data_IF_930075545016
#
_entry.id   IF_930075545016
#
_cell.length_a   1.000
_cell.length_b   1.000
_cell.length_c   1.000
_cell.angle_alpha   90.00
_cell.angle_beta   90.00
_cell.angle_gamma   90.00
#
_symmetry.space_group_name_H-M   'P 1'
#
loop_
_entity.id
_entity.type
_entity.pdbx_description
1 polymer ?
#
# COMPACT_ATOMS: atom_id res chain seq x y z
N UNK A 1 20.79 -11.02 3.82
CA UNK A 1 20.32 -11.70 2.74
C UNK A 1 20.89 -10.85 1.81
N UNK A 2 21.15 -11.10 0.50
CA UNK A 2 21.03 -10.12 -0.73
C UNK A 2 20.03 -10.22 -1.59
N UNK A 3 18.98 -9.26 -1.20
CA UNK A 3 18.03 -9.34 -2.57
C UNK A 3 18.45 -9.07 -4.08
N UNK A 4 17.69 -9.71 -4.56
CA UNK A 4 18.38 -9.94 -6.19
C UNK A 4 17.91 -8.85 -6.82
N UNK A 5 18.79 -7.72 -7.49
CA UNK A 5 18.46 -6.23 -7.93
C UNK A 5 16.58 -6.62 -8.74
N UNK A 6 16.34 -7.61 -9.58
CA UNK A 6 15.14 -7.73 -9.77
C UNK A 6 13.77 -7.73 -8.97
N UNK A 7 13.80 -8.31 -7.85
CA UNK A 7 13.06 -8.80 -6.87
C UNK A 7 12.95 -7.39 -5.84
N UNK A 8 14.03 -6.65 -6.23
CA UNK A 8 13.76 -5.49 -5.55
C UNK A 8 13.32 -4.39 -5.81
N UNK A 9 13.24 -4.35 -7.74
CA UNK A 9 12.58 -3.41 -8.55
C UNK A 9 10.76 -3.89 -8.73
N UNK A 10 10.99 -5.33 -8.40
CA UNK A 10 9.56 -5.92 -8.78
C UNK A 10 8.68 -5.50 -7.36
N UNK A 11 9.63 -5.44 -5.91
CA UNK A 11 9.06 -4.57 -4.67
C UNK A 11 9.08 -3.09 -4.69
N UNK A 12 9.32 -2.58 -5.12
CA UNK A 12 9.63 -1.43 -5.70
C UNK A 12 8.40 -0.31 -6.93
N UNK A 13 7.75 -1.23 -7.37
CA UNK A 13 6.74 -1.23 -8.28
C UNK A 13 5.33 -1.78 -7.43
N UNK A 14 5.61 -3.17 -7.12
CA UNK A 14 4.52 -3.78 -6.44
C UNK A 14 3.37 -3.21 -5.59
N UNK A 15 4.47 -2.00 -4.45
CA UNK A 15 4.30 -1.82 -3.08
C UNK A 15 3.26 -0.93 -3.52
N UNK A 16 3.94 0.35 -4.22
CA UNK A 16 2.81 1.43 -4.61
C UNK A 16 1.81 1.26 -5.66
N UNK A 17 1.64 0.76 -6.39
CA UNK A 17 0.50 -0.22 -7.25
C UNK A 17 -0.53 -0.52 -6.54
N UNK A 18 -0.26 -1.76 -5.64
CA UNK A 18 -1.24 -2.35 -4.23
C UNK A 18 -1.37 -1.18 -4.02
N UNK A 19 -0.59 -0.39 -3.37
CA UNK A 19 -1.49 0.59 -2.04
C UNK A 19 -2.45 1.83 -2.81
N UNK A 20 -1.79 2.52 -3.57
CA UNK A 20 -2.42 3.52 -4.28
C UNK A 20 -3.67 2.77 -4.92
N UNK A 21 -3.93 2.04 -6.09
CA UNK A 21 -4.70 0.98 -6.73
C UNK A 21 -5.77 0.60 -5.66
N UNK A 22 -5.02 0.09 -4.30
CA UNK A 22 -6.09 -0.14 -3.26
C UNK A 22 -6.92 0.35 -3.05
N UNK A 23 -6.56 1.57 -2.01
CA UNK A 23 -7.19 2.93 -2.04
C UNK A 23 -7.90 3.91 -2.57
N UNK A 24 -7.12 3.48 -4.08
CA UNK A 24 -8.52 4.52 -5.26
C UNK A 24 -9.77 4.08 -5.02
N UNK A 25 -9.82 2.15 -5.00
CA UNK A 25 -10.71 1.07 -5.45
C UNK A 25 -11.63 0.90 -4.43
N UNK A 26 -11.14 0.90 -2.59
CA UNK A 26 -12.10 0.90 -2.22
C UNK A 26 -12.70 2.45 -1.55
N UNK A 27 -11.72 3.27 -1.31
CA UNK A 27 -12.40 4.66 -1.52
C UNK A 27 -13.52 5.26 -2.89
N UNK A 28 -13.41 4.64 -4.01
CA UNK A 28 -14.29 4.58 -4.77
C UNK A 28 -15.91 3.92 -4.28
N UNK A 29 -15.45 2.96 -3.60
CA UNK A 29 -16.65 1.53 -3.08
C UNK A 29 -17.21 2.27 -2.01
N UNK A 30 -17.01 3.42 -1.75
CA UNK A 30 -17.07 3.62 -0.27
C UNK A 30 -17.77 5.25 0.14
N UNK A 31 -19.38 4.62 0.52
CA UNK A 31 -19.99 5.81 0.35
C UNK A 31 -20.05 7.35 1.37
N UNK A 32 -19.79 8.19 0.86
CA UNK A 32 -19.53 9.09 1.67
C UNK A 32 -18.11 9.46 1.87
N UNK A 33 -16.67 8.88 1.46
CA UNK A 33 -15.98 8.83 1.20
C UNK A 33 -15.15 10.06 0.12
N UNK A 34 -14.67 11.52 0.74
CA UNK A 34 -13.96 11.60 -0.22
C UNK A 34 -12.55 11.61 -0.57
N UNK A 35 -11.48 11.37 -1.24
CA UNK A 35 -10.60 10.73 -1.57
C UNK A 35 -9.95 12.69 -1.36
N UNK A 36 -10.33 13.41 -1.41
CA UNK A 36 -9.58 14.79 -1.12
C UNK A 36 -9.77 15.49 -0.27
N UNK A 37 -11.11 15.14 0.73
CA UNK A 37 -11.08 16.18 1.98
C UNK A 37 -11.03 14.50 3.28
N UNK A 38 -11.20 13.66 2.89
CA UNK A 38 -11.00 12.37 3.73
C UNK A 38 -9.61 11.19 4.01
N UNK A 39 -9.02 11.44 5.46
CA UNK A 39 -7.94 10.41 5.81
C UNK A 39 -8.20 9.01 4.57
N UNK A 40 -7.10 8.57 4.06
CA UNK A 40 -6.94 7.01 4.59
C UNK A 40 -7.21 6.31 4.70
N UNK A 41 -6.79 6.38 5.79
CA UNK A 41 -7.16 5.38 7.18
C UNK A 41 -8.70 5.80 7.53
N UNK A 42 -9.35 6.69 7.29
CA UNK A 42 -11.17 6.48 7.45
C UNK A 42 -11.40 5.07 6.52
N UNK A 43 -10.97 4.44 5.41
CA UNK A 43 -10.64 3.30 4.64
C UNK A 43 -10.49 1.83 5.66
N UNK A 44 -9.88 2.05 6.67
CA UNK A 44 -9.18 0.91 7.61
C UNK A 44 -9.41 1.45 9.37
N UNK A 45 -10.72 1.94 9.22
CA UNK A 45 -11.44 2.60 10.81
C UNK A 45 -12.08 1.22 11.30
N UNK A 46 -11.85 1.51 12.86
CA UNK A 46 -12.88 -0.06 12.96
C UNK A 46 -14.10 0.37 12.98
N UNK A 47 -14.53 -0.83 12.75
CA UNK A 47 -16.38 -1.30 11.95
C UNK A 47 -16.39 -0.56 10.38
N UNK A 48 -15.30 -0.34 9.82
CA UNK A 48 -15.20 0.01 8.39
C UNK A 48 -15.45 -1.18 7.60
N UNK A 49 -16.40 -1.50 6.42
CA UNK A 49 -16.57 -2.77 5.47
C UNK A 49 -14.92 -3.14 4.72
N UNK A 50 -14.60 -1.83 4.27
CA UNK A 50 -12.68 -1.84 4.03
C UNK A 50 -12.11 -2.11 4.61
N UNK A 51 -12.03 -2.53 5.86
CA UNK A 51 -11.14 -2.33 6.61
C UNK A 51 -10.11 -3.41 6.91
N UNK A 52 -10.50 -4.70 6.38
CA UNK A 52 -9.60 -6.06 5.93
C UNK A 52 -8.76 -5.61 4.49
N UNK A 53 -9.30 -5.15 3.86
CA UNK A 53 -8.54 -4.44 2.39
C UNK A 53 -7.87 -3.82 2.58
N UNK A 54 -8.22 -2.73 2.98
CA UNK A 54 -7.09 -1.21 3.40
C UNK A 54 -5.85 -1.89 3.98
N UNK A 55 -6.19 -2.62 5.40
CA UNK A 55 -5.18 -3.02 6.12
C UNK A 55 -4.22 -4.24 5.57
N UNK A 56 -4.63 -4.49 4.67
CA UNK A 56 -3.41 -5.47 3.73
C UNK A 56 -3.26 -4.69 2.87
N UNK A 57 -3.13 -3.79 2.06
CA UNK A 57 -2.66 -3.02 1.19
C UNK A 57 -1.82 -1.99 2.42
N UNK A 58 -1.52 -1.73 3.18
CA UNK A 58 -0.82 -1.34 3.97
C UNK A 58 -0.15 -2.38 4.35
N UNK A 59 0.25 -3.33 4.58
CA UNK A 59 0.76 -4.35 5.49
C UNK A 59 1.70 -4.47 3.99
N UNK A 60 1.30 -4.74 2.95
CA UNK A 60 1.95 -4.89 1.20
C UNK A 60 2.46 -3.82 1.03
N UNK A 61 2.79 -2.57 1.24
CA UNK A 61 3.56 -1.87 1.43
C UNK A 61 4.13 -1.43 2.34
N UNK A 62 4.06 -1.70 3.58
CA UNK A 62 4.66 -1.25 4.70
C UNK A 62 6.09 -3.12 4.72
N UNK A 63 6.05 -3.98 4.00
CA UNK A 63 6.76 -5.05 3.91
C UNK A 63 8.10 -5.10 2.45
N UNK A 64 6.81 -4.78 1.36
CA UNK A 64 7.72 -4.45 -0.18
C UNK A 64 8.74 -3.14 0.16
N UNK A 65 8.49 -1.96 0.35
CA UNK A 65 9.25 -0.74 0.11
C UNK A 65 10.78 -0.86 0.92
N UNK A 66 10.84 -1.58 2.47
CA UNK A 66 11.83 -1.87 2.50
C UNK A 66 12.86 -2.69 2.39
N UNK A 67 12.08 -3.63 1.36
CA UNK A 67 12.47 -4.74 0.45
C UNK A 67 13.41 -3.76 -0.80
N UNK A 68 12.99 -3.29 -1.31
CA UNK A 68 13.07 -2.16 -2.37
C UNK A 68 14.27 -0.81 -1.45
N UNK A 69 14.24 -0.15 -0.85
CA UNK A 69 14.90 0.58 -0.12
C UNK A 69 16.68 -0.03 0.42
N UNK A 70 16.52 -1.08 0.68
CA UNK A 70 17.36 -2.26 1.08
C UNK A 70 18.55 -2.44 0.02
N UNK A 71 17.96 -2.46 -1.62
CA UNK A 71 18.87 -2.45 -2.73
C UNK A 71 19.37 -1.31 -3.15
N UNK A 72 19.09 -0.10 -2.67
CA UNK A 72 19.33 0.99 -2.87
C UNK A 72 20.47 1.81 -2.29
N UNK A 73 20.30 1.37 -0.87
CA UNK A 73 21.33 1.63 0.43
C UNK A 73 22.53 0.90 0.08
N UNK A 74 23.13 0.21 -1.24
CA UNK A 74 24.59 -0.22 -1.44
C UNK A 74 24.94 0.45 -2.80
N UNK A 75 24.56 1.29 -2.95
CA UNK A 75 25.24 2.47 -4.26
C UNK A 75 25.68 3.95 -3.33
#
# INVERSE_FOLDING_TARGET
MEVPRRLGAVCGVVAPVVFVGGWAVLGARTPGYDPLEDAISRLAREGAATRPAMTACFVVFGLLMPVWAGTLSRR
#
